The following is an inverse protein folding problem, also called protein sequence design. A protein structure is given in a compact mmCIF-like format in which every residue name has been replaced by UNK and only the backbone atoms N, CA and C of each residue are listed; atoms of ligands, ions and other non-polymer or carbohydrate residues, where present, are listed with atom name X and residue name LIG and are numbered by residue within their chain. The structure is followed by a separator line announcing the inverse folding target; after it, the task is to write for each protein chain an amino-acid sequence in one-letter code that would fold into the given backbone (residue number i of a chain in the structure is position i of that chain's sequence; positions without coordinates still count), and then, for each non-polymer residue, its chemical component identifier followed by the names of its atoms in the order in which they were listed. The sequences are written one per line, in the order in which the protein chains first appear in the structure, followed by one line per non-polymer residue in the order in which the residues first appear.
data_IF_858174855228
#
_entry.id   IF_858174855228
#
_cell.length_a   1.000
_cell.length_b   1.000
_cell.length_c   1.000
_cell.angle_alpha   90.00
_cell.angle_beta   90.00
_cell.angle_gamma   90.00
#
_symmetry.space_group_name_H-M   'P 1'
#
loop_
_entity.id
_entity.type
_entity.pdbx_description
1 polymer ?
#
# COMPACT_ATOMS: atom_id res chain seq x y z
N UNK A 1 -5.67 12.20 -2.48
CA UNK A 1 -5.58 13.31 -2.16
C UNK A 1 -4.93 12.52 -0.34
N UNK A 2 -5.98 12.15 0.61
CA UNK A 2 -5.36 11.37 1.52
C UNK A 2 -4.42 10.03 1.73
N UNK A 3 -4.70 9.48 1.34
CA UNK A 3 -3.15 8.17 0.80
C UNK A 3 -1.98 9.09 0.65
N UNK A 4 -2.41 9.82 -0.69
CA UNK A 4 -0.79 10.54 -1.20
C UNK A 4 -0.01 11.36 0.43
N UNK A 5 -1.41 12.19 0.81
CA UNK A 5 -0.59 13.33 1.92
C UNK A 5 -0.08 12.14 2.60
N UNK A 6 -0.80 11.48 3.27
CA UNK A 6 -0.06 10.27 4.62
C UNK A 6 1.18 9.89 4.03
N UNK A 7 1.44 9.43 3.23
CA UNK A 7 2.92 8.60 2.37
C UNK A 7 3.52 9.50 2.44
N UNK A 8 3.12 11.04 2.14
CA UNK A 8 4.24 11.89 1.62
C UNK A 8 4.83 12.42 3.30
N UNK A 9 3.52 12.40 4.52
CA UNK A 9 4.25 12.91 5.21
C UNK A 9 5.48 12.38 6.29
N UNK A 10 5.59 11.16 5.51
CA UNK A 10 6.92 10.28 6.84
C UNK A 10 6.25 9.62 7.71
N UNK A 11 5.22 10.01 7.95
CA UNK A 11 4.74 9.35 9.80
C UNK A 11 3.90 8.28 9.63
N UNK A 12 5.23 7.29 10.60
CA UNK A 12 5.18 5.65 10.18
C UNK A 12 3.67 5.69 11.20
N UNK A 13 3.60 6.46 12.32
CA UNK A 13 2.26 6.28 12.82
C UNK A 13 1.10 6.08 12.15
N UNK A 14 0.39 6.53 10.81
CA UNK A 14 -0.15 6.24 10.07
C UNK A 14 -0.39 4.97 9.59
N UNK A 15 0.91 4.27 9.40
CA UNK A 15 0.77 3.02 9.20
C UNK A 15 -0.55 1.82 9.42
N UNK A 16 -0.76 1.90 10.91
CA UNK A 16 -2.18 1.47 10.84
C UNK A 16 -3.23 1.65 10.54
N UNK A 17 -3.34 3.17 10.21
CA UNK A 17 -4.84 3.48 9.80
C UNK A 17 -4.85 3.13 8.02
N UNK A 18 -3.00 3.21 7.54
CA UNK A 18 -3.82 2.17 5.63
C UNK A 18 -3.58 1.19 5.80
N UNK A 19 -3.37 0.16 6.54
CA UNK A 19 -3.45 -1.51 6.51
C UNK A 19 -4.91 -1.23 6.54
N UNK A 20 -5.61 -0.47 7.37
CA UNK A 20 -7.11 -0.55 7.41
C UNK A 20 -7.77 -0.48 5.83
N UNK A 21 -7.07 0.74 5.45
CA UNK A 21 -7.39 1.35 3.60
C UNK A 21 -7.11 -0.09 2.55
N UNK A 22 -6.19 -0.74 2.81
CA UNK A 22 -5.54 -1.80 2.38
C UNK A 22 -6.86 -2.87 2.42
N UNK A 23 -7.58 -3.17 2.74
CA UNK A 23 -8.75 -3.78 2.51
C UNK A 23 -10.17 -3.00 2.24
N UNK A 24 -10.30 -1.49 1.71
CA UNK A 24 -11.49 -0.58 1.39
C UNK A 24 -11.77 -1.25 0.40
N UNK A 25 -13.57 -1.73 -0.01
CA UNK A 25 -13.84 -2.00 -1.51
C UNK A 25 -13.53 -1.20 -2.52
N UNK A 26 -13.35 -0.47 -2.56
CA UNK A 26 -12.79 0.34 -3.61
C UNK A 26 -11.01 0.40 -3.72
N UNK A 27 -10.79 -0.73 -5.37
CA UNK A 27 -9.72 -0.70 -6.00
C UNK A 27 -8.64 0.75 -6.11
N UNK A 28 -9.07 1.39 -6.19
CA UNK A 28 -8.20 2.78 -6.53
C UNK A 28 -8.01 3.41 -4.62
N UNK A 29 -8.44 3.00 -3.89
CA UNK A 29 -7.97 3.08 -2.50
C UNK A 29 -7.23 2.27 -1.93
N UNK A 30 -7.40 0.86 -2.25
CA UNK A 30 -6.23 0.36 -2.38
C UNK A 30 -4.87 0.18 -2.74
N UNK A 31 -5.09 0.35 -4.05
CA UNK A 31 -4.11 0.69 -5.09
C UNK A 31 -3.37 1.84 -4.59
N UNK A 32 -3.76 3.23 -3.61
CA UNK A 32 -3.08 3.82 -3.44
C UNK A 32 -2.80 3.77 -2.15
N UNK A 33 -3.09 2.78 -1.10
CA UNK A 33 -2.91 2.29 0.14
C UNK A 33 -1.12 1.58 -0.18
N UNK A 34 -1.44 0.80 -1.44
CA UNK A 34 0.31 -0.17 -1.24
C UNK A 34 1.08 0.87 -1.49
N UNK A 35 1.46 2.19 -2.56
CA UNK A 35 2.11 3.01 -2.38
C UNK A 35 2.27 3.64 -1.25
N UNK A 36 1.19 4.21 -0.76
CA UNK A 36 1.20 5.26 0.65
C UNK A 36 1.78 3.54 2.06
N UNK A 37 1.84 2.85 2.18
CA UNK A 37 2.52 1.85 3.38
C UNK A 37 3.70 1.61 2.98
N UNK A 38 4.13 1.59 1.46
CA UNK A 38 5.60 1.25 1.03
C UNK A 38 6.14 2.62 1.37
N UNK A 39 5.87 3.70 1.31
CA UNK A 39 6.25 4.93 0.82
C UNK A 39 6.90 4.99 2.41
N UNK A 40 6.01 4.89 3.52
CA UNK A 40 6.68 4.86 5.04
C UNK A 40 6.99 3.72 5.74
N UNK A 41 6.95 2.99 5.22
CA UNK A 41 7.86 1.77 5.67
C UNK A 41 9.20 1.26 5.08
N UNK A 42 8.82 1.34 3.60
CA UNK A 42 10.02 0.98 3.36
C UNK A 42 10.09 -0.27 2.99
N UNK A 43 11.23 -0.79 3.57
CA UNK A 43 11.01 -2.76 3.44
C UNK A 43 10.58 -3.56 4.35
N UNK A 44 10.29 -2.50 5.69
CA UNK A 44 9.24 -2.86 6.76
C UNK A 44 8.25 -3.61 5.94
N UNK A 45 7.46 -3.12 4.97
CA UNK A 45 5.89 -2.92 4.52
C UNK A 45 6.14 -4.45 3.77
N UNK A 46 7.08 -5.15 3.38
CA UNK A 46 6.77 -5.53 2.80
C UNK A 46 6.25 -7.16 3.15
N UNK A 47 6.59 -7.88 3.82
CA UNK A 47 6.40 -8.67 4.85
C UNK A 47 4.40 -8.99 4.65
N UNK A 48 4.09 -7.56 4.91
CA UNK A 48 2.67 -7.86 5.20
C UNK A 48 2.01 -7.01 3.42
N UNK A 49 2.53 -6.76 2.47
CA UNK A 49 2.27 -6.25 1.34
C UNK A 49 2.19 -7.57 0.17
N UNK A 50 3.34 -8.64 0.74
CA UNK A 50 2.70 -10.26 -0.19
C UNK A 50 1.75 -10.56 0.66
N UNK A 51 1.62 -10.21 1.56
CA UNK A 51 0.28 -11.55 2.21
C UNK A 51 -1.14 -10.39 1.60
N UNK A 52 -1.44 -9.71 1.43
CA UNK A 52 -2.14 -8.51 0.75
C UNK A 52 -2.09 -8.93 -0.91
N UNK A 53 -1.10 -9.11 -1.35
CA UNK A 53 -0.83 -9.32 -2.94
C UNK A 53 -1.15 -10.91 -3.16
N UNK A 54 -1.52 -11.77 -2.26
CA UNK A 54 -1.98 -12.65 -2.31
C UNK A 54 -3.52 -13.06 -2.80
N UNK A 55 -3.83 -12.33 -2.42
CA UNK A 55 -5.43 -12.10 -1.80
C UNK A 55 -6.06 -11.13 -2.96
N UNK A 56 -5.01 -9.74 -3.36
CA UNK A 56 -5.86 -8.93 -4.02
C UNK A 56 -5.86 -10.00 -5.77
N UNK A 57 -7.29 -9.34 -6.03
CA UNK A 57 -7.81 -9.88 -7.79
C UNK A 57 -7.39 -9.02 -8.45
N UNK A 58 -8.02 -7.56 -8.02
CA UNK A 58 -8.42 -6.54 -8.90
C UNK A 58 -6.88 -6.06 -9.48
N UNK A 59 -6.78 -5.93 -10.78
CA UNK A 59 -5.73 -6.17 -11.93
C UNK A 59 -5.09 -4.82 -11.51
N UNK A 60 -5.23 -3.42 -11.05
CA UNK A 60 -5.00 -2.24 -10.85
C UNK A 60 -4.13 -2.12 -9.22
N UNK A 61 -4.70 -2.78 -8.73
CA UNK A 61 -4.07 -3.11 -7.31
C UNK A 61 -2.84 -4.06 -7.36
N UNK A 62 -2.82 -5.11 -7.78
CA UNK A 62 -1.86 -5.71 -8.58
C UNK A 62 -0.61 -5.39 -9.08
N UNK A 63 -1.24 -4.60 -10.06
CA UNK A 63 0.33 -3.34 -10.50
C UNK A 63 1.08 -2.73 -9.86
N UNK A 64 -0.12 -2.17 -8.71
CA UNK A 64 1.36 -1.23 -7.83
C UNK A 64 2.05 -2.58 -6.78
N UNK A 65 1.32 -3.15 -6.11
CA UNK A 65 2.18 -4.08 -5.91
C UNK A 65 3.40 -4.64 -6.74
N UNK A 66 3.00 -4.69 -8.01
CA UNK A 66 4.85 -5.22 -8.66
C UNK A 66 5.33 -3.95 -8.78
N UNK A 67 5.08 -2.74 -8.83
CA UNK A 67 5.76 -1.73 -9.02
C UNK A 67 6.80 -1.54 -7.76
N UNK A 68 6.37 -1.98 -6.61
CA UNK A 68 7.31 -1.65 -5.18
C UNK A 68 8.29 -3.06 -5.18
N UNK A 69 8.00 -4.42 -5.84
CA UNK A 69 8.84 -5.43 -5.45
C UNK A 69 10.07 -5.43 -6.90
N UNK A 70 9.64 -4.52 -8.06
CA UNK A 70 10.50 -4.50 -9.00
C UNK A 70 11.27 -3.14 -9.17
N UNK A 71 11.93 -2.50 -7.84
CA UNK A 71 12.01 -1.26 -7.89
C UNK A 71 13.64 -1.72 -6.72
N UNK A 72 13.70 -3.20 -6.97
CA UNK A 72 15.39 -3.11 -6.00
C UNK A 72 16.48 -3.25 -7.06
#
# INVERSE_FOLDING_TARGET
NVLIAAGNSGRKELAPWIEKKLKDPSPLVRAHGVWAYNRLLGKESKPFLITMMEQEKEPMVLKEFKSIFQKE
#
